data_IF_446769065434
#
_entry.id   IF_446769065434
#
_cell.length_a   1.000
_cell.length_b   1.000
_cell.length_c   1.000
_cell.angle_alpha   90.00
_cell.angle_beta   90.00
_cell.angle_gamma   90.00
#
_symmetry.space_group_name_H-M   'P 1'
#
loop_
_entity.id
_entity.type
_entity.pdbx_description
1 polymer ?
#
# COMPACT_ATOMS: atom_id res chain seq x y z
N UNK A 1 1.74 -6.34 8.95
CA UNK A 1 1.41 -7.62 8.30
C UNK A 1 2.25 -8.57 7.45
N UNK A 2 3.70 -7.63 7.36
CA UNK A 2 4.64 -8.22 6.41
C UNK A 2 5.45 -9.17 8.02
N UNK A 3 5.38 -8.71 9.23
CA UNK A 3 5.87 -9.80 10.12
C UNK A 3 5.30 -10.40 10.11
N UNK A 4 3.49 -11.17 10.24
CA UNK A 4 3.14 -11.90 10.44
C UNK A 4 3.44 -12.88 9.11
N UNK A 5 3.32 -12.42 8.10
CA UNK A 5 4.03 -13.73 6.68
C UNK A 5 5.46 -14.23 7.67
N UNK A 6 6.20 -13.44 8.16
CA UNK A 6 7.43 -13.63 7.83
C UNK A 6 7.50 -14.63 9.51
N UNK A 7 6.84 -14.20 10.15
CA UNK A 7 6.54 -15.05 11.68
C UNK A 7 6.12 -16.35 11.06
N UNK A 8 5.12 -16.50 9.84
CA UNK A 8 4.40 -17.79 9.74
C UNK A 8 5.78 -18.53 8.75
N UNK A 9 6.46 -17.66 7.56
CA UNK A 9 7.73 -18.62 7.15
C UNK A 9 8.17 -19.22 8.02
N UNK A 10 8.95 -18.79 9.50
CA UNK A 10 9.86 -18.90 10.30
C UNK A 10 9.47 -19.77 11.65
N UNK A 11 7.39 -20.09 11.82
CA UNK A 11 6.90 -21.30 12.53
C UNK A 11 6.72 -20.07 13.74
N UNK A 12 7.15 -19.03 14.12
CA UNK A 12 6.96 -17.97 14.75
C UNK A 12 5.27 -17.89 15.47
N UNK A 13 5.48 -18.21 16.81
CA UNK A 13 3.98 -17.67 17.21
C UNK A 13 3.99 -16.51 18.42
N UNK A 14 3.08 -15.32 18.47
CA UNK A 14 2.54 -14.70 19.66
C UNK A 14 3.23 -15.02 20.65
N UNK A 15 4.13 -14.16 21.19
CA UNK A 15 4.98 -14.54 22.54
C UNK A 15 6.17 -15.70 22.73
N UNK A 16 6.26 -16.31 21.21
CA UNK A 16 7.22 -17.41 21.17
C UNK A 16 8.77 -15.94 20.66
N UNK A 17 10.06 -16.43 21.32
CA UNK A 17 11.13 -16.28 20.60
C UNK A 17 11.86 -17.63 20.00
N UNK A 18 11.82 -17.51 18.60
CA UNK A 18 12.33 -18.59 17.92
C UNK A 18 13.43 -17.88 17.40
N UNK A 19 14.41 -18.79 16.94
CA UNK A 19 15.29 -18.93 15.77
C UNK A 19 14.65 -17.97 14.50
N UNK A 20 15.40 -16.93 13.89
CA UNK A 20 14.54 -17.07 12.47
C UNK A 20 15.80 -17.42 11.57
N UNK A 21 15.49 -18.46 10.97
CA UNK A 21 16.22 -19.22 10.10
C UNK A 21 15.66 -18.81 8.37
N UNK A 22 15.13 -17.88 8.34
CA UNK A 22 15.40 -17.56 6.91
C UNK A 22 15.38 -16.28 6.96
N UNK A 23 16.47 -15.63 6.50
CA UNK A 23 16.01 -13.75 6.12
C UNK A 23 14.98 -13.53 5.30
N UNK A 24 13.94 -12.52 5.78
CA UNK A 24 12.82 -12.31 4.80
C UNK A 24 12.91 -11.24 4.22
N UNK A 25 14.12 -10.73 3.46
CA UNK A 25 14.40 -10.29 2.34
C UNK A 25 14.76 -11.21 0.85
N UNK A 26 15.75 -12.34 1.71
CA UNK A 26 16.08 -13.70 0.28
C UNK A 26 14.30 -13.69 0.29
N UNK A 27 13.31 -14.10 1.47
CA UNK A 27 11.59 -14.29 0.69
C UNK A 27 11.64 -13.58 -0.39
N UNK A 28 11.59 -12.36 -0.01
CA UNK A 28 11.04 -10.99 -0.93
C UNK A 28 12.00 -11.35 -2.16
N UNK A 29 13.14 -11.60 -2.60
CA UNK A 29 13.99 -11.45 -3.82
C UNK A 29 13.59 -12.55 -4.82
N UNK A 30 13.76 -11.76 -5.83
CA UNK A 30 13.03 -12.24 -6.95
C UNK A 30 13.86 -14.37 -7.34
N UNK A 31 13.45 -14.85 -7.70
CA UNK A 31 14.25 -16.59 -8.38
C UNK A 31 15.70 -16.57 -8.56
N UNK A 32 15.98 -15.20 -9.97
CA UNK A 32 16.30 -15.08 -10.43
C UNK A 32 17.79 -14.79 -9.40
N UNK A 33 17.41 -14.05 -8.35
CA UNK A 33 18.82 -13.55 -7.22
C UNK A 33 18.45 -14.65 -6.19
N UNK A 34 18.27 -15.80 -6.04
CA UNK A 34 18.32 -16.94 -5.60
C UNK A 34 17.16 -16.79 -4.29
N UNK A 35 16.27 -15.83 -4.25
CA UNK A 35 14.97 -15.62 -3.47
C UNK A 35 13.94 -16.41 -3.98
N UNK A 36 13.22 -16.37 -2.85
CA UNK A 36 11.61 -17.24 -3.43
C UNK A 36 10.93 -16.54 -4.03
N UNK A 37 10.92 -15.30 -4.26
CA UNK A 37 9.69 -14.32 -5.06
C UNK A 37 8.57 -14.04 -4.34
N UNK A 38 7.96 -13.63 -3.47
CA UNK A 38 7.56 -13.70 -2.72
C UNK A 38 7.06 -12.08 -2.59
N UNK A 39 5.91 -11.69 -3.30
CA UNK A 39 5.36 -10.19 -3.15
C UNK A 39 5.74 -9.45 -1.99
N UNK A 40 6.34 -8.46 -1.66
CA UNK A 40 6.33 -7.77 -0.44
C UNK A 40 4.93 -6.98 -0.56
N UNK A 41 4.30 -7.21 0.55
CA UNK A 41 2.92 -6.75 1.32
C UNK A 41 3.10 -4.98 0.72
N UNK A 42 4.28 -4.00 1.22
CA UNK A 42 4.64 -2.85 1.09
C UNK A 42 4.76 -2.28 -0.30
N UNK A 43 5.58 -3.10 -1.25
CA UNK A 43 5.32 -3.25 -2.57
C UNK A 43 4.11 -3.13 -3.44
N UNK A 44 2.87 -4.18 -2.86
CA UNK A 44 1.80 -4.44 -3.63
C UNK A 44 0.89 -3.44 -3.21
N UNK A 45 0.86 -3.17 -1.37
CA UNK A 45 0.20 -2.16 -1.18
C UNK A 45 0.14 -0.32 -1.78
N UNK A 46 1.43 -0.25 -2.28
CA UNK A 46 2.35 0.86 -3.02
C UNK A 46 1.64 0.94 -4.49
N UNK A 47 1.78 -0.28 -5.04
CA UNK A 47 1.13 -0.37 -6.04
C UNK A 47 -0.38 -0.58 -6.43
N UNK A 48 -1.58 -0.77 -5.45
CA UNK A 48 -2.93 -0.79 -5.53
C UNK A 48 -3.22 0.70 -5.02
N UNK A 49 -2.51 1.28 -4.16
CA UNK A 49 -2.51 2.86 -4.16
C UNK A 49 -2.12 3.89 -5.07
N UNK A 50 -1.21 3.43 -6.41
CA UNK A 50 -1.31 3.77 -7.02
C UNK A 50 -2.26 3.37 -8.57
N UNK A 51 -2.72 2.13 -9.00
CA UNK A 51 -3.67 2.15 -9.55
C UNK A 51 -5.09 2.46 -9.38
N UNK A 52 -5.38 2.62 -7.91
CA UNK A 52 -6.81 3.30 -7.62
C UNK A 52 -6.24 4.55 -7.49
N UNK A 53 -5.32 5.62 -7.43
CA UNK A 53 -5.10 6.83 -7.99
C UNK A 53 -4.94 6.95 -9.53
N UNK A 54 -4.63 6.11 -9.99
CA UNK A 54 -4.86 6.29 -11.84
C UNK A 54 -6.09 5.99 -12.22
N UNK A 55 -6.95 4.84 -11.61
CA UNK A 55 -8.50 4.97 -12.18
C UNK A 55 -9.04 6.42 -11.93
N UNK A 56 -8.90 7.20 -10.76
CA UNK A 56 -9.17 8.69 -10.45
C UNK A 56 -8.59 9.44 -11.15
N UNK A 57 -8.04 9.62 -11.50
CA UNK A 57 -7.50 10.84 -12.29
C UNK A 57 -7.80 10.13 -14.41
N UNK A 58 -7.62 9.04 -14.92
CA UNK A 58 -7.98 8.88 -15.93
C UNK A 58 -9.66 9.16 -16.23
N UNK A 59 -10.06 9.43 -15.55
CA UNK A 59 -11.39 9.89 -15.63
C UNK A 59 -12.79 8.92 -15.92
N UNK A 60 -12.32 7.56 -15.43
CA UNK A 60 -13.23 6.54 -15.83
C UNK A 60 -14.79 6.56 -15.37
N UNK A 61 -15.53 7.81 -14.85
CA UNK A 61 -17.13 8.30 -14.45
C UNK A 61 -17.40 7.36 -13.45
N UNK A 62 -16.87 6.48 -12.93
CA UNK A 62 -17.18 5.41 -12.13
C UNK A 62 -17.82 6.31 -11.04
N UNK A 63 -19.20 5.32 -10.55
CA UNK A 63 -19.71 5.79 -9.03
C UNK A 63 -18.89 5.72 -7.91
N UNK A 64 -17.60 4.94 -8.14
CA UNK A 64 -16.56 5.69 -6.88
C UNK A 64 -15.94 6.61 -7.29
N UNK A 65 -15.59 7.04 -8.42
CA UNK A 65 -14.83 8.51 -8.31
C UNK A 65 -16.15 9.64 -7.83
N UNK A 66 -17.59 9.57 -8.33
CA UNK A 66 -18.37 10.13 -7.99
C UNK A 66 -18.12 10.04 -6.65
N UNK A 67 -18.22 8.86 -5.82
CA UNK A 67 -18.25 9.40 -4.51
C UNK A 67 -17.57 9.65 -3.52
N UNK A 68 -16.23 9.47 -4.32
CA UNK A 68 -15.01 10.06 -3.45
C UNK A 68 -15.02 11.71 -3.87
N UNK A 69 -15.17 12.70 -5.02
CA UNK A 69 -15.93 13.95 -5.29
C UNK A 69 -16.61 14.17 -4.08
N UNK A 70 -18.00 13.22 -4.26
CA UNK A 70 -19.08 14.00 -3.40
C UNK A 70 -18.65 13.92 -1.78
N UNK A 71 -18.10 12.86 -1.27
CA UNK A 71 -17.36 13.23 0.13
C UNK A 71 -16.37 14.13 0.46
N UNK A 72 -15.45 14.08 -0.85
CA UNK A 72 -14.13 15.07 -0.21
C UNK A 72 -14.00 15.99 -1.28
N UNK A 73 -15.33 16.30 -1.82
CA UNK A 73 -15.01 17.40 -2.95
C UNK A 73 -14.30 17.61 -3.84
N UNK A 74 -14.76 18.57 -4.86
CA UNK A 74 -13.97 19.07 -6.01
C UNK A 74 -12.86 19.06 -5.60
N UNK A 75 -11.21 18.82 -6.09
CA UNK A 75 -10.46 19.20 -5.89
C UNK A 75 -9.91 20.68 -5.83
N UNK A 76 -10.84 21.46 -6.26
CA UNK A 76 -10.20 22.63 -6.23
C UNK A 76 -10.71 23.92 -5.76
N UNK A 77 -11.50 23.71 -4.50
CA UNK A 77 -12.12 24.53 -3.11
C UNK A 77 -11.09 24.00 -2.08
N UNK A 78 -10.00 25.18 -2.10
CA UNK A 78 -9.14 25.10 -0.72
C UNK A 78 -10.37 25.19 0.34
N UNK A 79 -11.47 24.46 0.36
CA UNK A 79 -11.96 25.03 1.96
C UNK A 79 -11.38 23.87 2.95
N UNK A 80 -11.04 24.26 3.87
CA UNK A 80 -10.54 23.92 5.38
C UNK A 80 -11.28 22.90 5.77
N UNK A 81 -11.47 21.52 5.22
CA UNK A 81 -12.03 20.27 6.06
C UNK A 81 -11.35 19.90 7.35
N UNK A 82 -11.80 20.33 8.35
CA UNK A 82 -11.51 19.92 9.84
C UNK A 82 -11.13 18.36 9.90
N UNK A 83 -11.33 17.97 9.07
CA UNK A 83 -10.93 15.91 9.20
C UNK A 83 -10.04 15.69 8.30
N UNK A 84 -9.55 14.67 8.69
CA UNK A 84 -8.49 13.93 7.98
C UNK A 84 -9.35 13.22 6.99
N UNK A 85 -8.76 13.68 5.66
CA UNK A 85 -9.32 13.28 4.48
C UNK A 85 -8.43 12.03 3.67
N UNK A 86 -9.14 10.53 4.68
CA UNK A 86 -8.32 9.38 3.96
C UNK A 86 -7.75 9.54 2.44
N UNK A 87 -8.41 10.36 1.50
CA UNK A 87 -8.12 10.48 0.16
C UNK A 87 -6.89 11.70 0.07
N UNK A 88 -7.11 12.55 1.45
CA UNK A 88 -5.45 13.42 0.94
C UNK A 88 -4.73 12.45 1.42
N UNK A 89 -4.52 11.33 2.41
CA UNK A 89 -3.58 10.57 2.81
C UNK A 89 -3.06 10.00 1.76
N UNK A 90 -4.57 9.08 0.87
CA UNK A 90 -3.89 8.38 -0.27
C UNK A 90 -3.04 8.88 -1.38
N UNK A 91 -3.09 10.43 -1.66
CA UNK A 91 -2.73 11.27 -2.14
C UNK A 91 -1.49 11.79 -1.91
N UNK A 92 -1.27 12.07 -0.51
CA UNK A 92 0.48 12.40 -0.28
C UNK A 92 0.84 11.18 -0.48
N UNK A 93 0.75 9.96 0.17
CA UNK A 93 1.03 8.33 -0.27
C UNK A 93 1.28 8.45 -1.44
N UNK A 94 0.61 8.93 -2.32
CA UNK A 94 1.02 8.73 -4.10
C UNK A 94 2.07 9.75 -4.68
N UNK A 95 2.10 10.99 -3.76
CA UNK A 95 3.05 11.93 -4.39
C UNK A 95 4.58 11.65 -3.64
N UNK A 96 4.10 10.42 -2.65
CA UNK A 96 5.63 10.10 -1.92
C UNK A 96 6.32 9.09 -2.92
N UNK A 97 5.59 8.39 -3.28
CA UNK A 97 5.85 6.93 -4.35
C UNK A 97 6.62 8.00 -5.68
N UNK A 98 6.26 8.97 -6.36
CA UNK A 98 6.43 9.78 -7.35
C UNK A 98 8.02 10.69 -7.00
N UNK A 99 8.65 10.54 -6.02
CA UNK A 99 9.86 11.34 -5.88
C UNK A 99 10.62 9.67 -5.67
N UNK A 100 10.79 8.85 -5.19
CA UNK A 100 11.67 7.86 -5.23
C UNK A 100 11.99 7.20 -6.16
#
# INVERSE_FOLDING_TARGET
MENLRSNFFNGIQEGDRKIVWVKWLKVLAAKKFEGLGVSSFFALNRGLIAKWVWRFISGDNSLWCKFILAIHGSSHSTSTMTYPSIWKSILKEFNSLKVQ
#
